data_IF_624939981813
#
_entry.id   IF_624939981813
#
_cell.length_a   1.000
_cell.length_b   1.000
_cell.length_c   1.000
_cell.angle_alpha   90.00
_cell.angle_beta   90.00
_cell.angle_gamma   90.00
#
_symmetry.space_group_name_H-M   'P 1'
#
loop_
_entity.id
_entity.type
_entity.pdbx_description
1 polymer ?
#
# COMPACT_ATOMS: atom_id res chain seq x y z
N UNK A 1 12.21 -13.76 24.12
CA UNK A 1 12.25 -13.75 22.02
C UNK A 1 11.06 -13.70 21.69
N UNK A 2 10.99 -13.16 20.28
CA UNK A 2 9.90 -12.74 19.78
C UNK A 2 8.76 -14.09 19.52
N UNK A 3 7.83 -14.01 19.49
CA UNK A 3 6.80 -14.46 19.75
C UNK A 3 6.36 -14.81 18.05
N UNK A 4 6.61 -16.10 17.34
CA UNK A 4 6.38 -16.17 16.15
C UNK A 4 4.83 -16.23 16.14
N UNK A 5 3.92 -15.21 15.69
CA UNK A 5 2.60 -15.44 15.30
C UNK A 5 2.24 -15.63 14.26
N UNK A 6 2.32 -17.55 14.16
CA UNK A 6 1.54 -18.24 13.37
C UNK A 6 0.46 -18.14 13.70
N UNK A 7 -0.67 -17.07 13.71
CA UNK A 7 -2.15 -17.78 13.43
C UNK A 7 -2.62 -17.02 12.27
N UNK A 8 -2.94 -17.58 11.20
CA UNK A 8 -3.38 -17.80 9.83
C UNK A 8 -4.86 -16.31 10.49
N UNK A 9 -4.78 -15.21 9.66
CA UNK A 9 -6.35 -14.78 9.56
C UNK A 9 -6.98 -15.16 9.12
N UNK A 10 -8.31 -16.03 9.20
CA UNK A 10 -9.41 -16.96 8.49
C UNK A 10 -8.93 -17.07 7.01
N UNK A 11 -9.52 -14.90 6.71
CA UNK A 11 -9.82 -14.66 5.90
C UNK A 11 -8.52 -14.94 4.79
N UNK A 12 -7.65 -14.98 5.19
CA UNK A 12 -5.87 -14.94 4.54
C UNK A 12 -5.88 -16.39 4.32
N UNK A 13 -6.36 -17.72 4.48
CA UNK A 13 -5.84 -18.77 4.32
C UNK A 13 -6.02 -19.37 2.75
N UNK A 14 -6.94 -18.47 1.82
CA UNK A 14 -7.86 -18.99 0.80
C UNK A 14 -7.04 -18.22 -0.28
N UNK A 15 -6.01 -17.15 0.05
CA UNK A 15 -5.07 -16.48 -0.94
C UNK A 15 -4.09 -17.46 -1.36
N UNK A 16 -3.89 -16.82 -3.19
CA UNK A 16 -3.45 -17.81 -3.32
C UNK A 16 -2.34 -17.38 -4.28
N UNK A 17 -2.12 -15.54 -4.46
CA UNK A 17 -1.45 -15.05 -5.83
C UNK A 17 -1.47 -13.52 -5.24
N UNK A 18 -0.65 -12.26 -5.52
CA UNK A 18 -1.47 -11.23 -5.39
C UNK A 18 -2.16 -10.63 -5.66
N UNK A 19 -3.04 -11.54 -6.55
CA UNK A 19 -4.20 -10.50 -7.01
C UNK A 19 -5.38 -10.98 -5.96
N UNK A 20 -5.12 -12.12 -4.90
CA UNK A 20 -6.00 -12.04 -4.09
C UNK A 20 -6.12 -11.22 -2.57
N UNK A 21 -4.77 -10.76 -2.81
CA UNK A 21 -4.11 -9.66 -1.64
C UNK A 21 -5.10 -8.42 -2.23
N UNK A 22 -4.74 -8.16 -3.03
CA UNK A 22 -5.60 -6.99 -3.89
C UNK A 22 -7.04 -6.90 -3.60
N UNK A 23 -7.91 -8.09 -3.92
CA UNK A 23 -9.12 -7.93 -4.22
C UNK A 23 -9.73 -8.47 -2.55
N UNK A 24 -9.18 -9.11 -2.00
CA UNK A 24 -9.26 -9.45 -0.61
C UNK A 24 -8.92 -9.24 0.72
N UNK A 25 -8.16 -8.43 0.57
CA UNK A 25 -7.76 -7.37 1.29
C UNK A 25 -7.27 -5.58 1.61
N UNK A 26 -6.88 -5.78 0.27
CA UNK A 26 -6.93 -4.18 0.00
C UNK A 26 -7.76 -3.37 -0.13
N UNK A 27 -8.85 -4.23 -1.31
CA UNK A 27 -9.89 -3.17 -2.04
C UNK A 27 -11.08 -3.11 -0.57
N UNK A 28 -11.03 -4.14 0.19
CA UNK A 28 -12.51 -4.49 1.54
C UNK A 28 -11.74 -3.29 2.27
N UNK A 29 -10.53 -2.74 2.82
CA UNK A 29 -9.69 -2.02 3.73
C UNK A 29 -9.81 -0.94 3.13
N UNK A 30 -9.80 -0.40 1.68
CA UNK A 30 -10.23 0.89 1.05
C UNK A 30 -11.92 1.16 1.24
N UNK A 31 -12.71 0.25 1.31
CA UNK A 31 -14.23 0.95 1.56
C UNK A 31 -14.65 0.74 2.89
N UNK A 32 -13.97 0.01 3.60
CA UNK A 32 -13.88 0.15 4.97
C UNK A 32 -13.19 1.72 5.72
N UNK A 33 -12.04 2.22 5.02
CA UNK A 33 -11.57 3.56 5.07
C UNK A 33 -12.68 4.37 4.56
N UNK A 34 -13.47 4.00 4.08
CA UNK A 34 -14.83 5.08 3.11
C UNK A 34 -14.45 5.38 1.83
N UNK A 35 -13.33 4.86 1.50
CA UNK A 35 -13.37 5.44 -0.15
C UNK A 35 -14.46 4.56 -0.91
N UNK A 36 -14.55 4.73 -2.62
CA UNK A 36 -15.14 3.97 -2.92
C UNK A 36 -14.49 3.33 -4.41
N UNK A 37 -15.07 2.87 -5.29
CA UNK A 37 -13.86 2.01 -6.70
C UNK A 37 -13.58 3.03 -7.48
N UNK A 38 -14.26 4.03 -7.34
CA UNK A 38 -13.71 5.65 -8.38
C UNK A 38 -12.73 6.18 -7.63
N UNK A 39 -12.22 6.26 -6.18
CA UNK A 39 -11.35 6.68 -5.69
C UNK A 39 -9.89 6.53 -5.72
N UNK A 40 -9.47 4.66 -6.39
CA UNK A 40 -8.53 4.40 -6.67
C UNK A 40 -8.42 3.74 -8.18
N UNK A 41 -7.09 4.45 -8.89
CA UNK A 41 -6.48 3.44 -10.53
C UNK A 41 -6.01 2.79 -10.15
N UNK A 42 -6.44 0.99 -10.93
CA UNK A 42 -5.54 0.04 -10.71
C UNK A 42 -4.45 0.03 -11.76
N UNK A 43 -3.62 -0.18 -11.39
CA UNK A 43 -2.03 -0.29 -12.46
C UNK A 43 -2.09 0.93 -13.34
N UNK A 44 -1.70 1.84 -12.67
CA UNK A 44 -2.15 3.63 -13.50
C UNK A 44 -0.48 3.36 -14.08
N UNK A 45 -0.55 3.48 -15.58
CA UNK A 45 0.35 3.73 -16.38
C UNK A 45 1.07 5.35 -16.35
N UNK A 46 2.26 4.97 -15.55
CA UNK A 46 3.28 6.20 -15.96
C UNK A 46 4.58 5.81 -16.31
N UNK A 47 4.53 7.22 -16.79
CA UNK A 47 5.33 7.30 -18.04
C UNK A 47 6.88 7.92 -17.82
N UNK A 48 7.42 7.07 -17.78
CA UNK A 48 8.92 6.89 -17.14
C UNK A 48 10.20 7.29 -18.33
N UNK A 49 10.00 8.68 -18.84
CA UNK A 49 11.49 9.13 -19.87
C UNK A 49 11.42 8.33 -21.21
N UNK A 50 12.46 7.54 -21.49
CA UNK A 50 12.45 7.13 -22.62
C UNK A 50 12.19 6.05 -22.72
N UNK A 51 10.48 6.10 -22.74
CA UNK A 51 9.31 4.79 -23.37
C UNK A 51 9.17 3.70 -21.93
N UNK A 52 9.80 4.12 -20.60
CA UNK A 52 9.85 3.21 -19.84
C UNK A 52 8.28 3.18 -19.21
N UNK A 53 7.40 1.99 -18.90
CA UNK A 53 5.84 2.33 -18.47
C UNK A 53 5.81 1.68 -16.71
N UNK A 54 5.29 2.36 -15.81
CA UNK A 54 4.81 1.32 -14.60
C UNK A 54 3.82 1.61 -13.97
N UNK A 55 3.89 0.79 -13.09
CA UNK A 55 2.11 0.37 -12.84
C UNK A 55 2.22 -0.04 -10.94
N UNK A 56 2.14 1.34 -10.47
CA UNK A 56 1.92 0.37 -9.12
C UNK A 56 0.43 0.21 -9.03
N UNK A 57 0.43 -1.24 -8.20
CA UNK A 57 -0.73 -1.51 -8.26
C UNK A 57 -2.49 -0.91 -8.05
N UNK A 58 -2.22 0.09 -6.99
CA UNK A 58 -3.33 0.92 -6.84
C UNK A 58 -2.57 1.94 -6.16
N UNK A 59 -3.07 3.69 -7.06
CA UNK A 59 -2.82 4.96 -6.92
C UNK A 59 -4.52 5.35 -6.54
N UNK A 60 -4.17 6.12 -5.51
CA UNK A 60 -5.54 6.91 -4.91
C UNK A 60 -4.98 8.35 -5.49
N UNK A 61 -5.49 8.71 -6.57
CA UNK A 61 -5.53 10.27 -7.25
C UNK A 61 -5.81 11.09 -6.71
N UNK A 62 -5.27 12.51 -5.99
CA UNK A 62 -5.40 13.43 -6.06
C UNK A 62 -5.54 14.39 -7.06
N UNK A 63 -4.85 14.02 -8.76
CA UNK A 63 -5.14 14.92 -9.32
C UNK A 63 -5.04 13.73 -10.68
N UNK A 64 -6.35 14.17 -11.75
CA UNK A 64 -6.92 13.34 -12.78
C UNK A 64 -6.74 13.63 -14.31
N UNK A 65 -6.03 14.86 -14.04
CA UNK A 65 -5.66 15.48 -15.18
C UNK A 65 -4.19 14.40 -15.92
N UNK A 66 -4.90 14.42 -17.43
CA UNK A 66 -3.99 13.43 -18.28
C UNK A 66 -2.28 14.57 -18.27
N UNK A 67 -1.68 13.40 -18.09
CA UNK A 67 0.15 13.87 -17.78
C UNK A 67 0.59 14.72 -16.45
N UNK A 68 -0.75 15.19 -15.77
CA UNK A 68 -0.28 15.50 -14.54
C UNK A 68 -0.81 14.95 -13.47
N UNK A 69 -1.13 14.14 -13.48
CA UNK A 69 -1.52 12.19 -12.36
C UNK A 69 -0.51 12.44 -11.04
N UNK A 70 -1.50 13.33 -9.90
CA UNK A 70 -0.70 12.79 -8.25
C UNK A 70 -1.57 11.91 -7.73
N UNK A 71 -0.53 11.30 -7.19
CA UNK A 71 -1.21 10.51 -6.26
C UNK A 71 -1.05 10.59 -4.85
N UNK A 72 -2.04 10.38 -3.78
CA UNK A 72 -1.59 10.22 -2.37
C UNK A 72 -0.92 9.29 -1.69
N UNK A 73 -1.96 8.74 -2.69
CA UNK A 73 -1.47 7.05 -1.35
C UNK A 73 -1.56 6.40 -2.82
N UNK A 74 -0.09 5.40 -2.56
CA UNK A 74 0.10 3.92 -3.21
C UNK A 74 -0.13 2.68 -2.42
N UNK A 75 -0.32 1.87 -3.37
CA UNK A 75 -0.52 0.17 -2.96
C UNK A 75 0.79 -0.82 -3.98
N UNK A 76 1.59 -1.27 -3.19
CA UNK A 76 2.31 -2.37 -3.85
C UNK A 76 1.71 -3.93 -3.28
N UNK A 77 1.14 -4.62 -4.37
CA UNK A 77 0.64 -5.87 -3.56
C UNK A 77 2.42 -7.48 -4.02
N UNK A 78 2.35 -7.47 -3.03
CA UNK A 78 2.89 -8.83 -2.66
C UNK A 78 2.04 -10.56 -2.53
N UNK A 79 2.62 -11.39 -2.95
CA UNK A 79 1.65 -12.76 -2.15
C UNK A 79 2.37 -12.87 -0.80
N UNK A 80 3.61 -12.54 -0.73
CA UNK A 80 4.30 -12.56 0.57
C UNK A 80 5.30 -12.43 0.57
N UNK A 81 5.92 -11.69 1.46
CA UNK A 81 7.16 -11.01 1.60
C UNK A 81 7.70 -12.23 2.94
N UNK A 82 8.98 -12.86 2.29
CA UNK A 82 9.58 -13.84 3.65
C UNK A 82 11.01 -13.81 4.10
N UNK A 83 11.51 -12.65 3.07
CA UNK A 83 12.78 -12.37 4.33
C UNK A 83 12.80 -10.25 3.51
N UNK A 84 14.24 -10.04 4.11
CA UNK A 84 14.67 -8.67 3.63
C UNK A 84 14.25 -8.07 2.26
N UNK A 85 15.41 -9.21 1.43
CA UNK A 85 15.43 -8.99 0.07
C UNK A 85 14.21 -8.67 -0.86
N UNK A 86 13.14 -9.74 -0.26
CA UNK A 86 11.90 -9.61 -0.75
C UNK A 86 11.50 -7.93 -0.63
N UNK A 87 11.33 -7.68 0.61
CA UNK A 87 11.22 -6.55 1.36
C UNK A 87 11.62 -5.41 0.31
N UNK A 88 12.67 -5.20 0.23
CA UNK A 88 13.64 -3.96 -0.18
C UNK A 88 13.17 -3.92 -1.42
N UNK A 89 12.94 -5.07 -2.48
CA UNK A 89 12.45 -5.13 -3.69
C UNK A 89 11.17 -4.67 -3.84
N UNK A 90 10.31 -4.94 -2.78
CA UNK A 90 8.97 -4.11 -2.78
C UNK A 90 8.69 -2.97 -2.69
N UNK A 91 9.28 -2.74 -1.60
CA UNK A 91 9.92 -0.85 -1.44
C UNK A 91 10.13 -0.06 -2.49
N UNK A 92 11.62 -1.01 -2.99
CA UNK A 92 12.09 0.02 -4.14
C UNK A 92 11.21 0.47 -5.75
N UNK A 93 10.03 -0.91 -5.51
CA UNK A 93 9.63 -0.84 -6.85
C UNK A 93 8.01 0.48 -6.48
N UNK A 94 7.66 0.37 -5.13
CA UNK A 94 6.56 1.54 -4.67
C UNK A 94 7.59 2.75 -4.87
N UNK A 95 8.54 2.87 -4.11
CA UNK A 95 8.96 3.95 -4.14
C UNK A 95 9.72 4.87 -5.02
N UNK A 96 10.18 3.93 -6.45
CA UNK A 96 10.53 4.56 -7.66
C UNK A 96 9.33 5.85 -8.23
N UNK A 97 7.82 5.35 -7.71
CA UNK A 97 6.67 5.68 -8.17
C UNK A 97 6.35 6.60 -7.57
N UNK A 98 6.28 6.62 -6.00
CA UNK A 98 5.99 7.62 -5.15
C UNK A 98 6.52 8.51 -4.91
N UNK A 99 8.08 9.13 -5.65
CA UNK A 99 8.54 10.31 -5.98
C UNK A 99 7.88 10.43 -7.29
N UNK A 100 7.91 10.10 -8.29
CA UNK A 100 7.09 10.33 -9.34
C UNK A 100 5.45 11.32 -9.78
N UNK A 101 4.64 10.38 -8.81
CA UNK A 101 3.70 10.92 -8.39
C UNK A 101 3.16 11.74 -7.32
N UNK A 102 4.56 12.54 -6.78
CA UNK A 102 4.40 12.66 -5.82
C UNK A 102 3.37 12.58 -4.39
N UNK A 103 3.69 11.42 -4.14
CA UNK A 103 3.07 10.62 -3.39
C UNK A 103 3.34 11.22 -2.07
N UNK A 104 2.08 11.06 -0.55
CA UNK A 104 2.72 11.37 0.55
C UNK A 104 2.74 9.77 1.55
N UNK A 105 1.80 9.00 0.79
CA UNK A 105 1.72 7.87 1.68
C UNK A 105 2.22 6.55 0.54
N UNK A 106 3.26 5.41 1.08
CA UNK A 106 3.10 4.36 0.23
C UNK A 106 3.40 3.45 1.11
N UNK A 107 2.19 2.62 0.44
CA UNK A 107 1.89 0.85 1.13
C UNK A 107 2.22 -0.28 0.51
N UNK A 108 3.09 -1.05 1.10
CA UNK A 108 3.47 -2.08 0.45
C UNK A 108 2.50 -3.43 1.40
N UNK A 109 1.59 -3.83 0.84
CA UNK A 109 0.76 -5.39 1.31
C UNK A 109 1.21 -6.32 1.24
N UNK A 110 1.31 -7.48 2.08
CA UNK A 110 1.00 -8.75 1.38
C UNK A 110 0.11 -9.46 2.27
N UNK A 111 -0.01 -11.31 2.37
CA UNK A 111 -0.99 -11.74 2.85
C UNK A 111 -1.08 -11.40 4.19
N UNK A 112 -0.21 -10.76 5.53
CA UNK A 112 -0.32 -10.97 6.37
C UNK A 112 -0.04 -9.55 7.38
N UNK A 113 0.34 -8.79 6.21
CA UNK A 113 0.87 -7.70 6.93
C UNK A 113 0.77 -5.89 6.30
N UNK A 114 0.41 -5.03 6.13
CA UNK A 114 0.31 -3.53 5.65
C UNK A 114 1.72 -3.10 6.13
N UNK A 115 2.65 -2.57 5.20
CA UNK A 115 3.57 -1.74 5.51
C UNK A 115 3.63 -0.15 5.45
N UNK A 116 3.36 1.28 6.01
CA UNK A 116 3.27 2.20 5.55
C UNK A 116 4.58 3.00 5.67
N UNK A 117 4.92 3.76 4.70
CA UNK A 117 5.90 4.70 4.89
C UNK A 117 5.46 6.54 4.72
N UNK A 118 5.51 7.08 5.73
CA UNK A 118 4.74 8.17 5.54
C UNK A 118 6.04 8.80 4.34
N UNK A 119 6.20 10.10 4.03
CA UNK A 119 6.80 11.17 3.44
C UNK A 119 7.53 11.89 4.45
N UNK A 120 8.45 12.16 4.53
CA UNK A 120 9.17 12.88 5.48
C UNK A 120 10.24 13.93 4.01
N UNK A 121 9.83 15.10 4.67
CA UNK A 121 10.63 16.00 3.59
C UNK A 121 9.75 15.62 2.31
N UNK A 122 11.39 15.44 1.33
CA UNK A 122 11.35 15.01 0.10
C UNK A 122 11.15 13.87 -0.34
N UNK A 123 11.30 12.48 1.20
CA UNK A 123 11.45 11.32 0.38
C UNK A 123 10.85 10.50 1.71
N UNK A 124 11.46 9.09 1.23
CA UNK A 124 10.70 8.30 2.26
C UNK A 124 11.86 7.54 3.15
N UNK A 125 11.89 6.98 4.23
CA UNK A 125 12.61 6.13 4.58
C UNK A 125 12.25 4.46 4.62
N UNK A 126 13.32 3.87 4.10
CA UNK A 126 12.99 2.43 4.22
C UNK A 126 12.83 1.77 5.29
N UNK A 127 13.67 2.23 6.37
CA UNK A 127 13.41 2.04 8.12
C UNK A 127 12.35 2.51 8.63
N UNK A 128 12.23 3.46 8.25
CA UNK A 128 10.59 3.98 9.06
C UNK A 128 9.35 4.05 8.46
N UNK A 129 8.70 2.99 8.92
CA UNK A 129 7.46 2.73 8.56
C UNK A 129 6.81 2.14 9.61
N UNK A 130 5.03 2.29 9.45
CA UNK A 130 4.36 1.80 10.40
C UNK A 130 4.12 0.58 9.81
N UNK A 131 3.58 -0.88 10.87
CA UNK A 131 3.35 -1.88 10.42
C UNK A 131 1.98 -2.33 11.20
N UNK A 132 1.01 -3.08 10.04
CA UNK A 132 0.09 -3.25 10.98
C UNK A 132 -0.31 -4.83 10.18
N UNK A 133 -0.95 -5.77 10.98
CA UNK A 133 -0.95 -7.15 10.41
C UNK A 133 -2.46 -6.65 10.34
N UNK A 134 -3.12 -8.04 9.61
CA UNK A 134 -4.61 -7.55 8.84
C UNK A 134 -5.67 -8.30 10.08
N UNK A 135 -5.00 -9.05 10.85
CA UNK A 135 -5.68 -9.87 12.58
C UNK A 135 -5.81 -8.58 13.05
N UNK A 136 -5.01 -7.84 13.27
CA UNK A 136 -4.79 -6.29 14.40
C UNK A 136 -6.17 -5.58 13.60
N UNK A 137 -6.15 -5.61 12.49
CA UNK A 137 -7.42 -4.17 11.96
C UNK A 137 -8.56 -5.20 12.50
N UNK A 138 -8.98 -6.05 13.06
CA UNK A 138 -9.94 -6.12 13.75
C UNK A 138 -10.45 -5.77 15.14
N UNK A 139 -9.58 -5.05 15.63
CA UNK A 139 -9.34 -4.53 16.51
C UNK A 139 -9.84 -2.85 16.27
N UNK A 140 -10.71 -2.30 16.99
CA UNK A 140 -11.10 -0.52 16.92
C UNK A 140 -10.29 0.32 17.04
N UNK A 141 -8.93 0.14 17.86
CA UNK A 141 -8.03 0.86 18.10
C UNK A 141 -6.81 0.96 16.95
N UNK A 142 -6.50 -0.47 16.27
CA UNK A 142 -5.61 -0.40 15.11
C UNK A 142 -6.04 0.01 14.29
N UNK A 143 -7.60 -0.48 13.82
CA UNK A 143 -8.23 0.18 13.18
C UNK A 143 -8.26 1.81 12.87
N UNK A 144 -8.61 2.47 13.98
CA UNK A 144 -8.79 3.62 14.29
C UNK A 144 -7.23 4.45 13.87
N UNK A 145 -6.44 3.74 14.11
CA UNK A 145 -4.76 4.55 14.02
C UNK A 145 -4.93 4.34 12.93
N UNK A 146 -4.60 3.63 11.89
CA UNK A 146 -4.76 3.32 10.21
C UNK A 146 -5.32 4.37 9.79
N UNK A 147 -6.97 4.32 10.14
CA UNK A 147 -7.78 5.37 9.43
C UNK A 147 -7.49 6.55 9.58
N UNK A 148 -6.63 7.25 11.09
CA UNK A 148 -5.72 8.42 11.00
C UNK A 148 -4.48 8.71 10.31
N UNK A 149 -3.83 7.46 9.78
CA UNK A 149 -3.01 7.60 8.76
C UNK A 149 -3.67 8.43 7.28
N UNK A 150 -4.50 7.76 7.36
CA UNK A 150 -5.42 7.80 6.37
C UNK A 150 -5.69 9.34 6.17
N UNK A 151 -6.37 9.64 6.88
CA UNK A 151 -7.40 10.97 7.06
C UNK A 151 -6.29 12.22 7.15
N UNK A 152 -5.11 11.99 8.05
CA UNK A 152 -4.18 12.91 7.43
C UNK A 152 -3.79 13.62 6.34
N UNK A 153 -3.78 12.48 5.38
CA UNK A 153 -3.29 12.49 3.81
C UNK A 153 -4.58 12.73 2.88
N UNK A 154 -5.78 12.51 3.67
CA UNK A 154 -6.95 12.87 2.50
C UNK A 154 -7.40 14.22 2.37
N UNK A 155 -7.09 15.01 3.39
CA UNK A 155 -6.92 16.83 2.65
C UNK A 155 -6.25 17.07 1.95
#
# INVERSE_FOLDING_TARGET
>A
MPVLFSSSYKGNENLNNEKDVEKFLIEPLLRDLGYSDNDWVRQLVVKMGRGERVFPDYALLSNKDKGFEQAKILFEAKFIIKNHKDFESAFRQIWSYGLKLSAILLIVADKNSLWLFERVNQGFDRHSFSQFYWKELQQSDKFLALNKIFKRHDK
#
